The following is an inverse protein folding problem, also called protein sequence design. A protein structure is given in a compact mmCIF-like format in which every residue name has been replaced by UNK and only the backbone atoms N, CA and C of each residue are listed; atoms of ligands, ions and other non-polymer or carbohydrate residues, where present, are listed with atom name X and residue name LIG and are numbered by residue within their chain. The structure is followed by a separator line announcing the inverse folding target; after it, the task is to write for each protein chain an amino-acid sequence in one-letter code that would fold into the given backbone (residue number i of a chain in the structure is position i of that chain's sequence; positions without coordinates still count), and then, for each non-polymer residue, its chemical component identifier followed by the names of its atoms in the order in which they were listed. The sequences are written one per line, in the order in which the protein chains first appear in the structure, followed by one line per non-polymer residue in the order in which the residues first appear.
data_IF_338013596837
#
_entry.id   IF_338013596837
#
_cell.length_a   1.000
_cell.length_b   1.000
_cell.length_c   1.000
_cell.angle_alpha   90.00
_cell.angle_beta   90.00
_cell.angle_gamma   90.00
#
_symmetry.space_group_name_H-M   'P 1'
#
loop_
_entity.id
_entity.type
_entity.pdbx_description
1 polymer ?
#
# COMPACT_ATOMS: atom_id res chain seq x y z
N UNK A 1 -10.16 15.16 -10.01
CA UNK A 1 -10.30 13.59 -9.62
C UNK A 1 -9.44 13.23 -10.29
N UNK A 2 -7.93 11.92 -10.13
CA UNK A 2 -7.18 11.62 -11.06
C UNK A 2 -7.10 9.78 -10.77
N UNK A 3 -7.13 9.29 -12.49
CA UNK A 3 -7.54 7.82 -11.99
C UNK A 3 -6.37 7.49 -13.09
N UNK A 4 -5.42 6.27 -12.47
CA UNK A 4 -4.71 5.61 -13.18
C UNK A 4 -5.41 4.26 -13.18
N UNK A 5 -5.09 4.08 -14.46
CA UNK A 5 -5.42 2.37 -15.46
C UNK A 5 -4.29 2.18 -16.72
N UNK A 6 -4.80 0.67 -17.09
CA UNK A 6 -4.02 0.29 -18.32
C UNK A 6 -5.08 0.77 -19.31
N UNK A 7 -4.96 1.47 -20.38
CA UNK A 7 -5.96 1.94 -21.52
C UNK A 7 -5.80 1.09 -22.44
N UNK A 8 -7.07 0.61 -23.06
CA UNK A 8 -6.96 -0.62 -24.13
C UNK A 8 -7.76 -0.21 -25.44
N UNK A 9 -7.55 -0.94 -26.28
CA UNK A 9 -8.25 -0.23 -27.77
C UNK A 9 -9.85 -0.52 -27.37
N UNK A 10 -10.51 -1.33 -26.48
CA UNK A 10 -11.77 -2.43 -26.12
C UNK A 10 -11.38 -2.80 -25.18
N UNK A 11 -12.56 -3.54 -24.57
CA UNK A 11 -12.68 -4.40 -23.51
C UNK A 11 -11.81 -6.01 -23.71
N UNK A 12 -10.44 -6.32 -22.98
CA UNK A 12 -9.91 -7.00 -23.41
C UNK A 12 -9.11 -7.02 -24.80
N UNK A 13 -8.99 -6.04 -25.47
CA UNK A 13 -8.03 -5.33 -26.33
C UNK A 13 -6.79 -5.30 -26.00
N UNK A 14 -5.70 -4.95 -26.95
CA UNK A 14 -4.26 -4.44 -26.80
C UNK A 14 -3.99 -3.32 -25.97
N UNK A 15 -3.60 -3.26 -24.97
CA UNK A 15 -2.83 -2.14 -24.25
C UNK A 15 -2.35 -1.32 -25.05
N UNK A 16 -2.96 0.04 -25.11
CA UNK A 16 -2.69 0.87 -25.60
C UNK A 16 -1.25 1.74 -24.58
N UNK A 17 -1.34 1.73 -23.18
CA UNK A 17 -0.65 2.54 -22.31
C UNK A 17 -1.42 2.62 -21.32
N UNK A 18 -0.34 2.83 -19.61
CA UNK A 18 -1.15 2.81 -18.83
C UNK A 18 -0.85 4.14 -18.43
N UNK A 19 -2.04 4.72 -18.29
CA UNK A 19 -2.24 6.58 -18.38
C UNK A 19 -2.90 6.94 -17.27
N UNK A 20 -2.10 8.10 -16.64
CA UNK A 20 -3.12 8.94 -15.81
C UNK A 20 -4.11 10.01 -16.35
N UNK A 21 -5.17 9.98 -15.66
CA UNK A 21 -6.20 11.07 -16.23
C UNK A 21 -6.41 12.15 -15.10
N UNK A 22 -6.97 13.27 -15.38
CA UNK A 22 -7.66 14.11 -14.62
C UNK A 22 -9.00 14.03 -15.26
N UNK A 23 -10.08 14.31 -14.13
CA UNK A 23 -11.34 14.46 -14.06
C UNK A 23 -11.89 15.45 -13.26
N UNK A 24 -13.22 16.17 -13.74
CA UNK A 24 -14.12 16.79 -12.89
C UNK A 24 -15.08 15.94 -12.28
N UNK A 25 -15.24 16.15 -11.18
CA UNK A 25 -16.41 15.06 -10.54
C UNK A 25 -17.47 15.57 -9.79
N UNK A 26 -18.26 15.75 -10.59
CA UNK A 26 -19.63 16.44 -10.06
C UNK A 26 -20.63 15.74 -9.01
N UNK A 27 -20.33 14.87 -8.68
CA UNK A 27 -21.35 14.06 -7.57
C UNK A 27 -21.95 12.97 -8.25
N UNK A 28 -22.03 12.83 -9.31
CA UNK A 28 -22.53 11.66 -10.03
C UNK A 28 -21.51 10.78 -11.36
N UNK A 29 -21.07 11.93 -12.23
CA UNK A 29 -20.69 11.43 -13.00
C UNK A 29 -19.13 12.44 -13.80
N UNK A 30 -17.90 11.65 -14.08
CA UNK A 30 -16.95 12.02 -14.24
C UNK A 30 -16.85 12.60 -15.53
N UNK A 31 -16.27 13.78 -15.71
CA UNK A 31 -16.38 15.00 -17.14
C UNK A 31 -15.07 15.50 -17.46
N UNK A 32 -14.79 16.39 -17.94
CA UNK A 32 -13.79 16.37 -18.82
C UNK A 32 -12.24 16.01 -18.93
N UNK A 33 -12.73 14.95 -19.10
CA UNK A 33 -10.81 13.91 -19.42
C UNK A 33 -9.92 14.74 -20.07
N UNK A 34 -8.67 14.57 -19.19
CA UNK A 34 -7.30 15.27 -19.51
C UNK A 34 -6.28 14.38 -18.71
N UNK A 35 -5.40 14.17 -20.32
CA UNK A 35 -4.68 12.90 -19.99
C UNK A 35 -3.58 13.69 -19.41
N UNK A 36 -2.58 13.41 -18.49
CA UNK A 36 -1.79 14.04 -17.15
C UNK A 36 -0.83 13.29 -17.62
N UNK A 37 -0.50 12.17 -17.48
CA UNK A 37 1.12 11.14 -18.09
C UNK A 37 0.58 10.00 -19.04
N UNK A 38 1.27 9.58 -19.74
CA UNK A 38 1.50 8.62 -20.63
C UNK A 38 2.06 7.62 -20.40
N UNK A 39 2.33 6.57 -19.80
CA UNK A 39 3.52 5.68 -19.33
C UNK A 39 3.31 4.64 -20.14
N UNK A 40 4.85 3.82 -20.00
CA UNK A 40 4.77 2.96 -20.75
C UNK A 40 4.21 2.05 -20.10
N UNK A 41 3.19 0.71 -21.27
CA UNK A 41 2.24 -0.35 -20.91
C UNK A 41 2.91 -1.55 -21.64
N UNK A 42 4.16 -2.16 -21.46
CA UNK A 42 4.61 -3.75 -21.40
C UNK A 42 4.27 -4.47 -21.04
N UNK A 43 3.93 -4.16 -19.80
CA UNK A 43 4.12 -5.42 -19.14
C UNK A 43 2.65 -6.01 -18.00
N UNK A 44 2.10 -7.31 -17.63
CA UNK A 44 0.75 -6.54 -16.87
C UNK A 44 1.55 -7.27 -15.30
N UNK A 45 2.28 -7.09 -15.19
CA UNK A 45 3.27 -7.00 -13.38
C UNK A 45 3.61 -6.09 -12.67
N UNK A 46 3.79 -5.75 -11.65
CA UNK A 46 4.17 -4.61 -11.21
C UNK A 46 4.35 -3.35 -11.52
N UNK A 47 2.85 -2.99 -11.84
CA UNK A 47 2.58 -1.72 -12.16
C UNK A 47 2.52 -0.33 -11.56
N UNK A 48 2.21 -1.11 -10.31
CA UNK A 48 1.95 -0.19 -9.50
C UNK A 48 0.65 0.66 -9.41
N UNK A 49 0.26 1.70 -9.12
CA UNK A 49 -0.99 2.49 -8.99
C UNK A 49 -1.28 2.97 -7.82
N UNK A 50 -1.02 2.88 -6.69
CA UNK A 50 -0.92 3.78 -5.34
C UNK A 50 -0.64 5.20 -5.73
N UNK A 51 -1.64 5.85 -5.28
CA UNK A 51 -1.50 7.64 -5.12
C UNK A 51 -2.29 7.91 -4.26
N UNK A 52 -1.30 9.24 -3.86
CA UNK A 52 -1.89 9.66 -2.56
C UNK A 52 -1.32 10.93 -2.76
N UNK A 53 -2.32 12.16 -2.04
CA UNK A 53 -2.48 13.52 -1.95
C UNK A 53 -1.62 13.54 -0.49
N UNK A 54 -0.56 14.74 -0.92
CA UNK A 54 0.31 15.41 0.46
C UNK A 54 -0.51 16.35 0.96
N UNK A 55 -0.33 16.69 2.33
CA UNK A 55 -0.97 18.56 3.01
C UNK A 55 -0.68 19.42 1.66
N UNK A 56 -0.09 19.39 0.70
CA UNK A 56 0.50 20.88 0.15
C UNK A 56 -0.30 20.34 -1.12
N UNK A 57 -1.57 19.37 -1.20
CA UNK A 57 -2.45 18.97 -2.51
C UNK A 57 -1.28 18.61 -3.77
N UNK A 58 -0.36 18.42 -3.66
CA UNK A 58 0.48 17.10 -4.25
C UNK A 58 0.45 16.11 -4.41
N UNK A 59 -0.21 15.38 -5.61
CA UNK A 59 -0.12 13.79 -6.04
C UNK A 59 0.67 13.06 -6.59
N UNK A 60 0.97 11.93 -5.95
CA UNK A 60 2.14 11.43 -6.22
C UNK A 60 1.67 9.82 -6.77
N UNK A 61 2.13 9.29 -7.63
CA UNK A 61 2.00 8.06 -8.17
C UNK A 61 2.93 7.31 -8.16
N UNK A 62 2.82 5.69 -7.73
CA UNK A 62 4.06 4.66 -7.47
C UNK A 62 4.50 3.71 -8.56
N UNK A 63 4.78 3.78 -9.65
CA UNK A 63 5.10 2.72 -10.34
C UNK A 63 6.59 1.38 -10.26
N UNK A 64 5.75 0.36 -10.42
CA UNK A 64 6.66 -0.30 -10.22
C UNK A 64 7.71 -0.56 -11.39
N UNK A 65 8.65 -1.76 -10.88
CA UNK A 65 9.49 -2.04 -11.42
C UNK A 65 9.03 -2.58 -12.95
N UNK A 66 7.86 -3.06 -13.12
CA UNK A 66 7.39 -3.63 -14.88
C UNK A 66 7.92 -4.96 -15.05
N UNK A 67 9.06 -5.59 -14.33
CA UNK A 67 9.57 -6.45 -14.57
C UNK A 67 10.98 -6.05 -15.14
N UNK A 68 11.09 -5.11 -15.34
CA UNK A 68 12.63 -4.14 -15.87
C UNK A 68 13.51 -4.53 -14.98
N UNK A 69 13.78 -4.57 -13.92
CA UNK A 69 14.88 -5.09 -12.65
C UNK A 69 15.09 -3.51 -12.73
N UNK A 70 14.21 -2.50 -12.09
CA UNK A 70 14.40 -1.48 -11.86
C UNK A 70 15.84 -0.97 -12.21
N UNK A 71 15.48 -0.65 -13.79
CA UNK A 71 16.01 0.07 -14.97
C UNK A 71 16.79 0.90 -14.91
N UNK A 72 15.73 2.17 -14.03
CA UNK A 72 16.15 3.44 -14.26
C UNK A 72 17.35 3.76 -13.18
N UNK A 73 17.14 2.84 -12.32
CA UNK A 73 18.70 2.70 -10.70
C UNK A 73 19.80 1.86 -11.55
N UNK A 74 19.56 0.91 -12.39
CA UNK A 74 20.57 -0.37 -12.47
C UNK A 74 21.84 -0.06 -13.86
N UNK A 75 20.73 1.11 -14.44
CA UNK A 75 21.04 1.96 -15.80
C UNK A 75 21.51 2.97 -15.92
N UNK A 76 22.56 3.77 -15.08
CA UNK A 76 22.22 5.13 -14.94
C UNK A 76 22.74 6.00 -16.56
N UNK A 77 23.12 4.96 -17.52
CA UNK A 77 23.58 5.82 -18.60
C UNK A 77 22.53 5.36 -19.64
N UNK A 78 21.07 4.78 -19.09
CA UNK A 78 20.09 4.79 -19.97
C UNK A 78 18.86 5.92 -19.58
N UNK A 79 18.10 5.91 -20.37
CA UNK A 79 17.02 6.79 -20.80
C UNK A 79 16.23 6.35 -19.38
N UNK A 80 15.79 7.30 -18.48
CA UNK A 80 14.75 7.33 -17.46
C UNK A 80 13.38 6.83 -18.43
N UNK A 81 12.52 5.54 -17.65
CA UNK A 81 11.58 5.26 -18.42
C UNK A 81 10.48 5.26 -17.55
N UNK A 82 10.41 5.94 -16.32
CA UNK A 82 9.17 6.18 -14.85
C UNK A 82 8.78 4.62 -14.64
N UNK A 83 9.54 4.14 -14.53
CA UNK A 83 9.56 2.73 -14.16
C UNK A 83 10.25 2.77 -12.73
N UNK A 84 9.94 1.74 -11.60
CA UNK A 84 10.94 1.48 -10.65
C UNK A 84 11.00 3.16 -9.54
N UNK A 85 9.72 3.74 -9.68
CA UNK A 85 10.34 4.72 -9.33
C UNK A 85 8.21 5.03 -8.42
N UNK A 86 8.60 6.38 -7.90
CA UNK A 86 7.64 7.62 -7.34
C UNK A 86 7.58 8.94 -7.92
N UNK A 87 6.81 8.97 -8.65
CA UNK A 87 6.57 9.96 -9.76
C UNK A 87 5.33 10.95 -8.72
N UNK A 88 5.65 12.77 -8.49
CA UNK A 88 5.01 13.49 -8.56
C UNK A 88 4.38 14.13 -9.69
N UNK A 89 2.92 13.67 -9.80
CA UNK A 89 2.20 14.37 -11.45
C UNK A 89 1.75 15.66 -11.38
N UNK A 90 1.43 15.62 -9.83
CA UNK A 90 1.01 17.68 -9.48
C UNK A 90 1.25 18.08 -8.49
N UNK A 91 2.18 19.42 -8.70
CA UNK A 91 2.29 19.54 -10.05
C UNK A 91 3.59 18.82 -10.82
N UNK A 92 4.00 18.72 -11.97
CA UNK A 92 4.85 17.77 -11.99
C UNK A 92 6.26 17.73 -11.60
N UNK A 93 6.81 16.69 -11.63
CA UNK A 93 8.12 16.72 -11.18
C UNK A 93 9.09 15.56 -11.00
N UNK A 94 10.14 15.35 -11.85
CA UNK A 94 10.56 13.91 -12.44
C UNK A 94 10.27 12.82 -11.47
N UNK A 95 11.13 12.61 -10.05
CA UNK A 95 10.96 11.78 -9.90
C UNK A 95 11.33 11.82 -8.34
N UNK A 96 10.19 11.49 -7.57
CA UNK A 96 10.53 12.06 -6.31
C UNK A 96 10.62 10.84 -5.09
N UNK A 97 11.03 9.49 -5.51
CA UNK A 97 11.69 8.09 -5.09
C UNK A 97 12.25 7.29 -6.69
N UNK A 98 13.55 6.30 -6.55
CA UNK A 98 13.47 5.91 -7.65
C UNK A 98 14.01 3.93 -6.43
N UNK A 99 14.40 3.16 -6.97
CA UNK A 99 14.44 1.78 -7.03
C UNK A 99 13.39 1.24 -6.55
N UNK A 100 11.82 1.08 -6.99
CA UNK A 100 11.02 0.72 -6.16
C UNK A 100 10.50 -0.33 -6.57
N UNK A 101 10.61 -2.06 -6.38
CA UNK A 101 10.89 -2.96 -7.36
C UNK A 101 8.70 -3.13 -7.15
N UNK A 102 8.61 -3.01 -6.46
CA UNK A 102 6.12 -3.46 -6.61
C UNK A 102 5.37 -3.02 -4.65
N UNK A 103 5.24 -1.47 -5.68
CA UNK A 103 4.88 -0.96 -4.00
C UNK A 103 2.86 -0.90 -4.61
N UNK A 104 2.05 -1.29 -3.32
CA UNK A 104 1.08 -1.54 -3.48
C UNK A 104 0.44 -0.31 -2.49
N UNK A 105 0.81 -0.14 -2.05
CA UNK A 105 0.72 1.06 -0.53
C UNK A 105 0.97 2.29 -0.50
N UNK A 106 0.46 3.62 -0.83
CA UNK A 106 1.01 4.93 -0.12
C UNK A 106 -0.07 5.70 0.67
N UNK A 107 0.70 6.19 1.81
CA UNK A 107 0.19 7.06 2.90
C UNK A 107 0.68 8.24 3.25
N UNK A 108 0.40 9.15 3.47
CA UNK A 108 0.73 10.21 4.40
C UNK A 108 -0.08 10.57 5.61
N UNK A 109 1.13 10.51 6.62
CA UNK A 109 1.39 10.34 8.04
C UNK A 109 0.08 11.91 8.32
N UNK A 110 -0.78 11.76 9.08
CA UNK A 110 -1.62 12.98 9.25
C UNK A 110 -1.03 14.30 9.64
N UNK A 111 -0.08 13.61 10.93
CA UNK A 111 0.26 14.30 11.75
C UNK A 111 2.03 14.85 11.77
N UNK A 112 2.79 14.18 10.36
CA UNK A 112 4.00 14.80 10.32
C UNK A 112 4.23 15.04 8.60
N UNK A 113 3.15 14.67 8.38
CA UNK A 113 3.30 14.85 6.69
C UNK A 113 4.29 13.48 5.68
N UNK A 114 5.01 13.07 6.84
CA UNK A 114 5.20 12.26 5.93
C UNK A 114 4.88 11.23 5.03
N UNK A 115 5.50 10.85 3.92
CA UNK A 115 5.05 9.52 3.16
C UNK A 115 5.72 7.80 3.42
N UNK A 116 4.68 7.31 3.61
CA UNK A 116 5.41 5.89 3.57
C UNK A 116 4.62 4.88 2.19
N UNK A 117 5.54 3.92 2.29
CA UNK A 117 5.10 3.08 0.96
C UNK A 117 4.99 1.33 1.57
N UNK A 118 4.40 0.42 0.84
CA UNK A 118 4.53 -0.98 1.56
C UNK A 118 5.17 -1.39 -0.41
N UNK A 119 6.42 -1.95 0.21
CA UNK A 119 7.14 -2.90 -1.19
C UNK A 119 7.42 -4.20 -0.99
N UNK A 120 6.97 -4.62 -2.08
CA UNK A 120 7.38 -6.45 -2.39
C UNK A 120 8.45 -6.82 -2.42
N UNK A 121 8.90 -7.59 -1.75
CA UNK A 121 10.11 -8.54 -2.03
C UNK A 121 9.72 -9.26 -3.31
N UNK A 122 10.89 -10.12 -3.78
CA UNK A 122 10.98 -11.47 -4.41
C UNK A 122 10.34 -12.79 -3.90
N UNK A 123 11.29 -13.16 -3.02
CA UNK A 123 11.51 -14.45 -2.26
C UNK A 123 11.38 -13.81 -0.91
N UNK A 124 12.08 -12.58 -0.47
CA UNK A 124 12.01 -12.29 1.06
C UNK A 124 12.01 -10.75 0.93
N UNK A 125 12.12 -10.07 2.29
CA UNK A 125 12.35 -8.69 2.30
C UNK A 125 11.32 -7.92 1.74
N UNK A 126 10.17 -8.43 1.97
CA UNK A 126 9.04 -7.29 1.89
C UNK A 126 9.15 -6.48 3.09
N UNK A 127 8.56 -5.02 2.73
CA UNK A 127 9.17 -3.39 3.57
C UNK A 127 7.88 -2.69 3.55
N UNK A 128 8.09 -1.83 4.52
CA UNK A 128 7.99 -0.77 5.22
C UNK A 128 8.38 0.19 4.75
N UNK A 129 8.66 1.27 3.84
CA UNK A 129 9.98 2.64 3.75
C UNK A 129 8.54 3.49 4.31
N UNK A 130 9.99 4.55 5.04
CA UNK A 130 9.76 5.74 4.91
C UNK A 130 10.22 6.96 3.75
N UNK A 131 9.38 7.68 2.90
CA UNK A 131 9.98 7.67 1.58
C UNK A 131 10.05 9.27 1.90
N UNK A 132 11.45 9.42 1.64
CA UNK A 132 11.57 11.64 1.26
C UNK A 132 11.89 11.79 0.22
N UNK A 133 12.13 12.72 0.25
CA UNK A 133 12.37 13.53 -1.20
C UNK A 133 13.64 12.81 -1.50
N UNK A 134 14.01 12.58 -2.56
CA UNK A 134 15.14 11.74 -3.09
C UNK A 134 15.44 10.13 -2.92
N UNK A 135 14.44 9.92 -2.34
CA UNK A 135 14.70 8.42 -1.34
C UNK A 135 15.04 7.24 -2.75
N UNK A 136 16.11 6.25 -2.42
CA UNK A 136 16.38 5.36 -3.61
C UNK A 136 15.96 4.13 -2.28
N UNK A 137 15.15 3.27 -2.81
CA UNK A 137 14.81 2.28 -1.93
C UNK A 137 15.53 0.36 -2.80
N UNK A 138 16.80 1.00 -3.86
CA UNK A 138 17.48 0.23 -3.52
C UNK A 138 17.12 -1.21 -4.67
N UNK A 139 16.14 -1.50 -4.76
CA UNK A 139 16.05 -2.31 -5.87
C UNK A 139 16.95 -2.15 -7.36
N UNK A 140 17.22 -3.31 -7.96
CA UNK A 140 17.17 -5.10 -7.59
C UNK A 140 18.53 -5.20 -6.77
N UNK A 141 19.66 -4.50 -6.59
CA UNK A 141 20.32 -4.51 -5.56
C UNK A 141 20.04 -5.27 -4.00
N UNK A 142 19.35 -4.31 -3.59
CA UNK A 142 18.82 -4.41 -2.39
C UNK A 142 17.42 -4.24 -2.41
N UNK A 143 17.57 -5.58 -1.06
CA UNK A 143 15.77 -6.38 -0.68
C UNK A 143 15.91 -5.96 0.92
N UNK A 144 15.19 -5.33 1.63
CA UNK A 144 15.19 -5.50 2.99
C UNK A 144 16.49 -4.58 3.46
N UNK A 145 17.19 -4.83 4.73
CA UNK A 145 17.70 -4.38 5.10
C UNK A 145 19.40 -4.51 4.74
N UNK A 146 20.28 -3.40 3.87
CA UNK A 146 21.30 -3.55 3.39
C UNK A 146 22.38 -3.79 3.82
N UNK A 147 23.08 -4.67 2.85
CA UNK A 147 24.45 -5.38 3.72
C UNK A 147 25.58 -4.42 3.48
N UNK A 148 26.54 -4.44 3.96
CA UNK A 148 27.88 -3.33 3.41
C UNK A 148 28.00 -4.26 1.83
N UNK A 149 27.95 -5.13 1.49
CA UNK A 149 28.74 -5.56 -0.07
C UNK A 149 27.54 -5.01 -0.66
N UNK A 150 26.20 -5.25 -0.36
CA UNK A 150 24.58 -4.45 -1.41
C UNK A 150 25.09 -3.16 -1.58
N UNK A 151 26.03 -2.96 -0.17
CA UNK A 151 25.84 -0.51 -0.80
C UNK A 151 27.06 -0.88 -1.67
N UNK A 152 28.14 -1.39 -1.45
CA UNK A 152 28.81 -0.94 -2.67
C UNK A 152 28.60 -1.30 -3.82
N UNK A 153 27.94 -2.33 -3.93
CA UNK A 153 27.12 -2.84 -5.48
C UNK A 153 26.00 -1.77 -6.21
N UNK A 154 25.41 -1.09 -5.25
CA UNK A 154 24.56 -0.64 -5.57
C UNK A 154 25.16 0.94 -6.51
N UNK A 155 24.53 0.84 -7.58
CA UNK A 155 24.70 1.76 -8.71
C UNK A 155 24.52 3.38 -8.24
N UNK A 156 25.61 4.30 -8.06
CA UNK A 156 25.39 5.70 -7.47
C UNK A 156 24.23 6.62 -8.19
N UNK A 157 23.34 7.06 -7.63
CA UNK A 157 22.50 8.04 -8.95
C UNK A 157 22.55 9.17 -8.54
N UNK A 158 22.78 10.07 -9.62
CA UNK A 158 22.86 11.52 -8.40
C UNK A 158 21.92 12.56 -8.26
N UNK A 159 21.91 12.65 -6.83
CA UNK A 159 21.13 13.48 -6.60
C UNK A 159 19.89 12.60 -5.61
N UNK A 160 20.27 10.92 -5.28
CA UNK A 160 19.31 10.31 -4.53
C UNK A 160 20.24 9.28 -3.74
N UNK A 161 19.53 9.06 -2.36
CA UNK A 161 19.92 8.30 -1.43
C UNK A 161 19.46 7.42 -1.00
N UNK A 162 20.05 6.31 -1.04
CA UNK A 162 19.39 4.52 -0.52
C UNK A 162 19.33 5.01 1.54
N UNK A 163 18.51 4.41 1.75
CA UNK A 163 17.82 4.13 3.30
C UNK A 163 16.86 3.15 3.52
N UNK A 164 17.58 1.92 4.62
CA UNK A 164 17.21 0.75 4.74
C UNK A 164 15.48 1.17 5.19
N UNK A 165 14.85 0.04 5.34
CA UNK A 165 13.33 -0.41 5.46
C UNK A 165 13.65 0.07 6.76
N UNK A 166 11.78 1.16 7.38
CA UNK A 166 11.41 0.86 8.57
C UNK A 166 11.14 -0.65 9.12
N UNK A 167 10.96 -1.66 8.70
CA UNK A 167 9.96 -2.77 9.00
C UNK A 167 10.49 -3.74 7.23
N UNK A 168 11.06 -4.90 8.27
CA UNK A 168 10.88 -5.52 6.88
C UNK A 168 10.75 -7.23 7.73
N UNK A 169 9.77 -7.95 6.82
CA UNK A 169 9.52 -9.43 6.92
C UNK A 169 10.53 -10.09 6.01
N UNK A 170 11.22 -11.28 6.74
CA UNK A 170 12.10 -12.05 5.85
C UNK A 170 11.33 -12.68 5.21
N UNK A 171 10.10 -13.64 5.55
CA UNK A 171 9.09 -14.50 4.61
C UNK A 171 8.25 -13.14 4.03
N UNK A 172 8.10 -13.51 2.65
CA UNK A 172 7.30 -12.42 2.11
C UNK A 172 5.37 -13.02 2.81
N UNK A 173 5.04 -11.66 3.04
CA UNK A 173 3.65 -11.40 3.55
C UNK A 173 2.67 -10.92 2.40
N UNK A 174 3.03 -10.04 0.71
CA UNK A 174 2.63 -9.58 0.14
C UNK A 174 2.00 -8.53 0.73
N UNK A 175 2.75 -7.60 1.06
CA UNK A 175 1.53 -6.18 1.71
C UNK A 175 1.47 -5.51 1.00
N UNK A 176 0.17 -4.51 0.97
CA UNK A 176 -0.78 -4.26 0.52
C UNK A 176 -0.99 -2.78 0.66
N UNK A 177 -2.32 -2.43 0.72
CA UNK A 177 -2.29 -0.80 1.44
C UNK A 177 -2.23 -0.84 2.75
N UNK A 178 -1.75 0.58 2.56
CA UNK A 178 -1.45 1.04 3.96
C UNK A 178 -2.32 2.31 4.35
N UNK A 179 -2.83 2.67 5.83
CA UNK A 179 -3.41 3.75 6.18
C UNK A 179 -3.23 4.16 6.98
N UNK A 180 -2.95 5.67 7.59
CA UNK A 180 -3.24 6.09 9.09
C UNK A 180 -4.49 6.27 9.41
N UNK A 181 -5.26 5.73 10.76
CA UNK A 181 -6.36 6.29 11.49
C UNK A 181 -5.98 7.47 12.05
N UNK A 182 -6.66 9.02 12.10
CA UNK A 182 -6.96 9.80 12.68
C UNK A 182 -8.50 9.97 13.13
N UNK A 183 -8.67 9.19 14.21
CA UNK A 183 -10.08 9.59 14.43
C UNK A 183 -10.23 8.90 16.18
N UNK A 184 -11.39 9.96 16.77
CA UNK A 184 -11.35 9.98 18.08
C UNK A 184 -12.25 8.21 18.50
N UNK A 185 -12.95 7.73 17.07
CA UNK A 185 -13.13 6.41 17.57
C UNK A 185 -12.10 5.59 17.59
N UNK A 186 -11.13 5.32 17.22
CA UNK A 186 -9.72 4.79 17.36
C UNK A 186 -8.60 5.51 18.40
N UNK A 187 -9.26 6.12 19.30
CA UNK A 187 -8.21 6.89 20.83
C UNK A 187 -7.24 5.83 20.84
N UNK A 188 -7.09 4.62 21.22
CA UNK A 188 -6.05 3.94 21.32
C UNK A 188 -5.23 3.86 20.53
N UNK A 189 -5.41 3.82 19.40
CA UNK A 189 -5.02 3.09 18.15
C UNK A 189 -4.62 4.75 17.35
N UNK A 190 -5.37 6.13 17.60
CA UNK A 190 -4.82 6.84 17.10
C UNK A 190 -3.73 7.21 16.17
N UNK A 191 -3.63 7.50 15.29
CA UNK A 191 -1.87 7.97 14.29
C UNK A 191 -1.29 6.28 14.15
N UNK A 192 -1.63 5.66 14.28
CA UNK A 192 -1.03 4.28 14.18
C UNK A 192 -0.91 4.13 12.59
N UNK A 193 -0.14 3.43 11.91
CA UNK A 193 0.22 2.58 10.91
C UNK A 193 -0.59 1.02 10.31
N UNK A 194 -1.52 1.07 9.60
CA UNK A 194 -2.64 -0.05 9.51
C UNK A 194 -1.61 -0.47 7.84
N UNK A 195 -1.57 -2.01 7.91
CA UNK A 195 -0.91 -2.37 7.05
C UNK A 195 -1.60 -3.56 6.77
N UNK A 196 -2.62 -4.16 5.34
CA UNK A 196 -2.82 -4.99 4.98
C UNK A 196 -1.85 -5.87 4.15
N UNK A 197 -2.07 -7.42 3.99
CA UNK A 197 -1.29 -8.55 3.34
C UNK A 197 -2.29 -8.96 2.53
N UNK A 198 -1.83 -9.81 1.85
CA UNK A 198 -2.48 -10.68 0.33
C UNK A 198 -2.50 -12.29 0.76
N UNK A 199 -0.96 -12.69 1.09
CA UNK A 199 -0.16 -13.99 1.59
C UNK A 199 -1.18 -14.62 2.69
N UNK A 200 -1.49 -13.89 3.87
CA UNK A 200 -1.86 -14.45 5.17
C UNK A 200 -3.05 -13.98 5.47
N UNK A 201 -3.99 -12.74 4.86
CA UNK A 201 -5.11 -12.00 5.06
C UNK A 201 -5.04 -11.54 6.73
N UNK A 202 -3.79 -10.90 7.22
CA UNK A 202 -3.84 -10.18 8.20
C UNK A 202 -3.50 -8.77 8.15
N UNK A 203 -3.79 -8.19 8.75
CA UNK A 203 -3.68 -6.64 9.21
C UNK A 203 -3.23 -6.25 10.20
N UNK A 204 -2.35 -5.68 10.07
CA UNK A 204 -0.91 -5.07 10.89
C UNK A 204 -1.16 -3.97 11.23
N UNK A 205 -0.62 -3.43 12.73
CA UNK A 205 -0.31 -2.45 13.04
C UNK A 205 0.49 -1.93 13.89
N UNK A 206 1.29 -1.05 12.95
CA UNK A 206 2.25 -0.28 13.61
C UNK A 206 2.45 1.26 14.79
N UNK A 207 2.95 1.47 15.43
CA UNK A 207 2.95 2.34 16.64
C UNK A 207 4.50 3.03 16.41
N UNK A 208 4.24 3.89 15.37
CA UNK A 208 5.14 5.11 15.45
C UNK A 208 5.91 5.64 16.62
N UNK A 209 7.18 6.13 16.62
CA UNK A 209 8.04 6.81 17.82
C UNK A 209 7.46 8.13 17.62
N UNK A 210 8.05 9.18 18.60
CA UNK A 210 7.49 10.27 18.48
C UNK A 210 7.68 11.68 17.56
N UNK A 211 9.35 11.03 16.83
CA UNK A 211 9.63 11.65 15.75
C UNK A 211 9.30 11.30 14.49
N UNK A 212 8.04 10.43 14.42
CA UNK A 212 7.52 9.49 13.25
C UNK A 212 8.28 9.35 11.95
N UNK A 213 9.50 8.72 12.33
CA UNK A 213 10.18 8.28 11.18
C UNK A 213 11.20 7.14 11.53
N UNK A 214 9.82 6.24 12.40
CA UNK A 214 10.16 4.54 12.93
C UNK A 214 9.24 3.93 13.60
N UNK A 215 9.24 2.80 14.12
CA UNK A 215 8.60 2.25 15.15
C UNK A 215 8.75 1.90 16.24
N UNK A 216 7.86 1.41 17.14
CA UNK A 216 8.11 1.39 18.49
C UNK A 216 7.88 0.00 18.75
N UNK A 217 9.12 -0.85 18.99
CA UNK A 217 8.44 -2.33 19.18
C UNK A 217 8.64 -2.89 21.18
N UNK A 218 7.55 -3.24 21.54
CA UNK A 218 8.31 -4.10 22.97
C UNK A 218 8.96 -5.30 22.79
N UNK A 219 8.62 -6.32 21.91
CA UNK A 219 9.28 -7.44 21.64
C UNK A 219 10.72 -7.16 21.32
N UNK A 220 11.28 -8.08 22.05
CA UNK A 220 12.79 -8.19 21.41
C UNK A 220 13.21 -8.88 19.95
N UNK A 221 12.34 -9.62 19.65
CA UNK A 221 12.14 -10.36 18.52
C UNK A 221 12.27 -9.56 17.08
N UNK A 222 11.61 -7.91 17.38
CA UNK A 222 10.97 -7.16 16.26
C UNK A 222 12.14 -6.13 16.27
N UNK A 223 13.07 -5.80 17.90
CA UNK A 223 13.51 -4.60 17.91
C UNK A 223 15.04 -4.43 16.97
N UNK A 224 15.13 -5.34 16.22
CA UNK A 224 16.17 -5.15 15.11
C UNK A 224 15.23 -4.45 13.87
N UNK A 225 14.00 -4.43 13.73
CA UNK A 225 13.33 -3.99 12.65
C UNK A 225 12.57 -5.23 11.54
N UNK A 226 13.37 -6.34 11.50
CA UNK A 226 12.88 -7.32 11.19
C UNK A 226 12.00 -8.75 11.66
N UNK A 227 11.44 -8.99 10.80
CA UNK A 227 10.52 -9.71 11.23
C UNK A 227 11.32 -11.16 10.75
N UNK A 228 11.88 -11.80 11.20
CA UNK A 228 12.73 -12.89 10.97
C UNK A 228 11.87 -14.24 11.07
N UNK A 229 11.92 -15.49 10.21
CA UNK A 229 11.05 -16.69 10.35
C UNK A 229 10.35 -17.18 11.23
N UNK A 230 11.01 -17.13 12.51
CA UNK A 230 10.60 -18.11 13.46
C UNK A 230 10.33 -16.80 14.77
N UNK A 231 10.13 -15.54 14.40
CA UNK A 231 9.64 -14.71 15.40
C UNK A 231 8.16 -14.39 15.24
N UNK A 232 7.72 -14.04 17.12
CA UNK A 232 6.22 -13.80 17.16
C UNK A 232 6.03 -12.77 16.41
N UNK A 233 5.30 -12.58 15.53
CA UNK A 233 4.68 -11.03 15.39
C UNK A 233 3.14 -10.69 16.21
N UNK A 234 2.96 -11.59 17.36
CA UNK A 234 1.68 -11.02 17.77
C UNK A 234 1.47 -9.36 18.18
N UNK A 235 2.74 -8.93 18.41
CA UNK A 235 2.26 -7.45 19.04
C UNK A 235 2.14 -6.62 17.91
N UNK A 236 2.62 -6.80 16.55
CA UNK A 236 2.40 -6.41 15.13
C UNK A 236 0.66 -6.87 14.22
N UNK A 237 0.23 -7.61 14.80
CA UNK A 237 -1.02 -8.23 14.11
C UNK A 237 -2.03 -7.74 14.97
N UNK A 238 -2.91 -6.68 14.29
CA UNK A 238 -4.16 -6.47 14.88
C UNK A 238 -5.62 -7.26 14.77
N UNK A 239 -5.58 -8.06 13.27
CA UNK A 239 -6.19 -9.01 13.36
C UNK A 239 -6.25 -10.00 12.15
N UNK A 240 -7.01 -10.94 11.88
CA UNK A 240 -6.62 -12.41 10.84
C UNK A 240 -7.81 -12.57 10.46
N UNK A 241 -7.64 -13.66 9.36
CA UNK A 241 -8.43 -14.36 8.23
C UNK A 241 -9.59 -13.25 7.33
N UNK A 242 -8.75 -11.75 7.08
CA UNK A 242 -9.83 -11.23 5.89
C UNK A 242 -9.53 -11.79 4.61
N UNK A 243 -8.66 -12.65 4.23
CA UNK A 243 -7.96 -12.96 3.06
C UNK A 243 -7.37 -12.36 2.64
N UNK A 244 -7.19 -12.59 1.16
CA UNK A 244 -6.41 -11.23 0.45
C UNK A 244 -6.81 -10.17 0.67
N UNK A 245 -5.78 -9.40 1.57
CA UNK A 245 -5.83 -7.65 1.17
C UNK A 245 -5.76 -7.18 0.47
N UNK A 246 -6.35 -6.11 0.03
CA UNK A 246 -6.12 -5.31 -1.34
C UNK A 246 -5.81 -4.12 -0.95
N UNK A 247 -6.58 -3.42 -0.40
CA UNK A 247 -6.73 -2.18 0.41
C UNK A 247 -6.97 -1.86 1.67
N UNK A 248 -6.54 -0.80 2.13
CA UNK A 248 -6.84 -0.44 3.62
C UNK A 248 -6.97 1.01 3.36
N UNK A 249 -8.18 1.39 3.81
CA UNK A 249 -8.65 2.98 4.13
C UNK A 249 -9.25 3.58 5.35
N UNK A 250 -8.75 4.71 5.97
CA UNK A 250 -9.96 5.75 6.42
C UNK A 250 -10.80 5.83 6.25
N UNK A 251 -12.03 5.67 6.45
CA UNK A 251 -13.11 6.10 5.70
C UNK A 251 -13.47 7.71 6.56
N UNK A 252 -14.38 8.44 5.62
CA UNK A 252 -14.83 9.91 6.20
C UNK A 252 -15.65 9.49 7.51
N UNK A 253 -15.95 8.90 7.65
CA UNK A 253 -16.72 8.46 8.99
C UNK A 253 -15.88 7.78 10.68
N UNK A 254 -14.58 8.12 9.95
CA UNK A 254 -13.43 7.51 10.73
C UNK A 254 -13.37 6.36 11.83
N UNK A 255 -14.02 5.44 10.34
CA UNK A 255 -13.73 4.16 10.83
C UNK A 255 -12.49 3.44 9.52
N UNK A 256 -11.93 1.97 9.84
CA UNK A 256 -11.29 1.57 9.17
C UNK A 256 -11.99 0.53 8.05
N UNK A 257 -11.52 0.99 6.73
CA UNK A 257 -12.14 -0.08 5.72
C UNK A 257 -11.10 -0.78 5.30
N UNK A 258 -11.32 -2.96 4.75
CA UNK A 258 -10.21 -3.38 4.60
C UNK A 258 -11.13 -4.07 3.49
N UNK A 259 -10.35 -3.91 2.09
CA UNK A 259 -11.00 -4.51 1.10
C UNK A 259 -10.45 -5.93 0.57
N UNK A 260 -10.89 -6.96 0.44
CA UNK A 260 -10.67 -8.54 0.57
C UNK A 260 -11.00 -9.10 -0.39
N UNK A 261 -10.23 -8.98 -2.02
CA UNK A 261 -9.81 -9.66 -2.97
C UNK A 261 -10.80 -11.42 -2.83
N UNK A 262 -9.98 -12.20 -1.92
CA UNK A 262 -10.59 -13.66 -2.14
C UNK A 262 -11.57 -13.71 -1.56
N UNK A 263 -12.30 -12.60 -0.62
CA UNK A 263 -13.82 -12.50 -0.11
C UNK A 263 -14.44 -12.09 -0.90
N UNK A 264 -14.14 -11.61 -2.07
CA UNK A 264 -15.10 -10.22 -2.49
C UNK A 264 -16.13 -9.48 -1.56
N UNK A 265 -15.50 -8.81 -0.52
CA UNK A 265 -15.78 -7.77 1.11
C UNK A 265 -15.43 -6.97 1.24
N UNK A 266 -15.65 -6.04 1.54
CA UNK A 266 -15.18 -4.47 2.02
C UNK A 266 -15.60 -4.95 3.70
N UNK A 267 -14.84 -5.15 5.00
CA UNK A 267 -14.78 -5.20 6.44
C UNK A 267 -14.88 -3.35 6.61
N UNK A 268 -15.44 -3.61 7.75
CA UNK A 268 -15.35 -2.20 8.30
C UNK A 268 -15.13 -2.55 9.93
N UNK A 269 -13.85 -2.03 10.38
CA UNK A 269 -13.88 -1.80 11.85
C UNK A 269 -14.23 -1.28 12.55
N UNK A 270 -15.18 -1.56 13.42
CA UNK A 270 -16.06 -0.80 14.40
C UNK A 270 -15.11 -1.09 15.94
N UNK A 271 -15.33 0.08 16.79
CA UNK A 271 -14.82 -0.46 17.90
C UNK A 271 -16.00 -0.25 18.93
N UNK A 272 -16.00 -1.12 19.88
CA UNK A 272 -17.01 -1.68 20.63
C UNK A 272 -17.12 -0.08 21.66
N UNK A 273 -18.16 0.16 21.86
CA UNK A 273 -18.46 1.37 22.77
C UNK A 273 -18.16 1.24 24.66
N UNK A 274 -17.50 2.20 24.70
CA UNK A 274 -17.02 2.36 26.07
C UNK A 274 -17.73 1.88 27.10
N UNK A 275 -18.98 1.19 27.17
CA UNK A 275 -19.25 0.30 28.35
C UNK A 275 -18.81 -1.37 28.43
N UNK A 276 -18.25 -1.89 27.51
CA UNK A 276 -18.02 -3.73 27.25
C UNK A 276 -16.32 -3.10 27.72
N UNK A 277 -16.60 -4.21 28.66
CA UNK A 277 -14.96 -4.52 28.74
C UNK A 277 -13.92 -4.56 27.89
N UNK A 278 -12.79 -4.24 27.90
CA UNK A 278 -11.40 -5.04 27.58
C UNK A 278 -11.12 -5.87 26.08
N UNK A 279 -12.50 -5.94 25.20
CA UNK A 279 -12.54 -6.51 24.10
C UNK A 279 -12.02 -6.07 22.84
N UNK A 280 -10.90 -6.63 21.82
CA UNK A 280 -10.89 -5.77 20.81
C UNK A 280 -12.20 -5.34 19.58
N UNK A 281 -12.13 -4.41 18.80
CA UNK A 281 -13.12 -3.46 17.74
C UNK A 281 -13.67 -5.16 17.34
N UNK A 282 -14.94 -4.77 17.02
CA UNK A 282 -15.72 -5.60 16.49
C UNK A 282 -15.95 -4.91 14.84
N UNK A 283 -15.81 -6.88 14.01
CA UNK A 283 -15.71 -6.34 12.45
C UNK A 283 -17.09 -6.34 12.11
N UNK A 284 -17.93 -5.62 11.32
CA UNK A 284 -18.72 -5.25 10.89
C UNK A 284 -18.41 -5.74 8.94
N UNK A 285 -19.05 -6.85 8.21
CA UNK A 285 -19.37 -6.84 7.25
C UNK A 285 -20.19 -6.32 6.04
N UNK A 286 -19.70 -5.37 5.15
CA UNK A 286 -20.07 -4.43 4.17
C UNK A 286 -19.97 -5.46 2.60
N UNK A 287 -21.00 -6.29 2.75
CA UNK A 287 -20.91 -6.41 1.32
C UNK A 287 -21.47 -6.16 0.07
N UNK A 288 -20.55 -5.57 -0.43
CA UNK A 288 -21.06 -4.29 -1.95
C UNK A 288 -21.40 -5.52 -2.92
N UNK A 289 -22.27 -5.95 -2.98
CA UNK A 289 -22.88 -6.54 -4.34
C UNK A 289 -22.52 -6.17 -5.64
N UNK A 290 -21.57 -5.95 -6.37
CA UNK A 290 -21.94 -6.13 -8.04
C UNK A 290 -22.99 -6.60 -8.20
N UNK A 291 -23.76 -5.92 -8.65
CA UNK A 291 -25.26 -6.67 -8.69
C UNK A 291 -25.24 -6.18 -10.38
N UNK A 292 -24.51 -7.55 -11.20
CA UNK A 292 -25.18 -8.11 -11.92
C UNK A 292 -26.60 -8.78 -12.10
N UNK A 293 -27.18 -7.88 -13.54
CA UNK A 293 -29.04 -8.35 -12.88
C UNK A 293 -29.07 -9.67 -13.31
N UNK A 294 -28.99 -10.54 -12.36
CA UNK A 294 -29.76 -11.82 -12.40
C UNK A 294 -30.01 -12.45 -11.11
N UNK A 295 -30.74 -12.53 -10.01
CA UNK A 295 -31.32 -13.50 -9.46
C UNK A 295 -30.99 -13.28 -7.79
N UNK A 296 -31.78 -12.14 -7.10
CA UNK A 296 -32.07 -11.50 -6.09
C UNK A 296 -32.66 -12.67 -4.76
N UNK A 297 -33.03 -13.93 -5.20
CA UNK A 297 -33.64 -14.83 -3.99
C UNK A 297 -32.76 -15.76 -3.81
N UNK A 298 -31.67 -16.08 -4.63
CA UNK A 298 -30.71 -17.22 -4.35
C UNK A 298 -29.85 -16.92 -3.19
N UNK A 299 -29.27 -15.50 -2.64
CA UNK A 299 -28.57 -14.95 -1.91
C UNK A 299 -28.39 -15.14 -0.25
N UNK A 300 -30.06 -14.58 0.19
CA UNK A 300 -30.21 -14.56 1.28
C UNK A 300 -30.09 -16.00 2.54
N UNK A 301 -30.15 -17.12 1.49
CA UNK A 301 -29.94 -18.01 1.90
C UNK A 301 -27.91 -18.90 2.11
N UNK A 302 -27.09 -18.12 1.50
CA UNK A 302 -26.09 -18.50 1.91
C UNK A 302 -25.41 -17.52 2.92
N UNK A 303 -26.01 -16.18 3.11
CA UNK A 303 -25.51 -15.27 3.99
C UNK A 303 -25.46 -15.83 5.64
N UNK A 304 -26.34 -16.65 5.96
CA UNK A 304 -26.33 -17.87 7.04
C UNK A 304 -25.26 -18.56 7.59
N UNK A 305 -24.74 -19.15 6.84
CA UNK A 305 -23.89 -20.47 6.69
C UNK A 305 -22.27 -20.26 7.04
N UNK A 306 -21.72 -18.59 7.02
CA UNK A 306 -20.16 -18.52 7.08
C UNK A 306 -20.30 -17.52 7.99
N UNK A 307 -20.09 -18.00 9.17
CA UNK A 307 -19.69 -17.70 10.07
C UNK A 307 -18.31 -17.89 10.37
N UNK A 308 -17.36 -17.35 9.71
CA UNK A 308 -15.44 -17.67 10.05
C UNK A 308 -15.48 -16.91 10.94
N UNK A 309 -14.83 -17.82 12.28
CA UNK A 309 -14.42 -16.74 13.41
C UNK A 309 -13.08 -15.92 12.98
N UNK A 310 -13.24 -14.54 12.59
CA UNK A 310 -12.19 -13.90 12.58
C UNK A 310 -11.73 -13.50 13.92
N UNK A 311 -10.65 -13.54 13.78
CA UNK A 311 -9.75 -13.09 15.44
C UNK A 311 -9.17 -11.82 15.72
N UNK A 312 -9.36 -10.45 16.03
CA UNK A 312 -9.04 -9.50 16.60
C UNK A 312 -8.66 -9.33 17.80
#
# INVERSE_FOLDING_TARGET
MYLYFTESTHDGGKPLGKRVYTYDWNGTVLTNKKLIKDLWATQTYHNGGAMVTDLNDSVYLVVGDAGRYGKLQNYPDGEPDDTSVILRIAPPDPYYAIGIRNSFGLAIDPVSGKMWDTENGPDFGDQINLVTPNFNSGWDVIMGPATKDKLHQLPGFPGYTYHDPKFTWEKTIAPTGLSFIDSDKFEKYRNSLFVGDCNSGNLYRFQLNDARDGFIFHSSQLSDLVADKNDSQDEIIFGTGFGCITDVVAGPDGLLYIVSLSDGTIYRIVPKSTGETSDPPSIEYIAILAAGAVGIWSLIFIMKKRQKKIKV
#
